data_IF_567511503084
#
_entry.id   IF_567511503084
#
_cell.length_a   1.000
_cell.length_b   1.000
_cell.length_c   1.000
_cell.angle_alpha   90.00
_cell.angle_beta   90.00
_cell.angle_gamma   90.00
#
_symmetry.space_group_name_H-M   'P 1'
#
loop_
_entity.id
_entity.type
_entity.pdbx_description
1 polymer ?
#
# COMPACT_ATOMS: atom_id res chain seq x y z
N UNK A 1 9.77 30.81 -10.27
CA UNK A 1 9.31 30.52 -9.12
C UNK A 1 9.31 29.25 -8.34
N UNK A 2 10.20 28.06 -8.67
CA UNK A 2 10.85 26.90 -8.19
C UNK A 2 11.78 26.90 -7.35
N UNK A 3 12.56 27.94 -6.82
CA UNK A 3 13.71 28.00 -5.81
C UNK A 3 13.24 28.35 -4.85
N UNK A 4 12.25 28.99 -4.53
CA UNK A 4 11.92 30.16 -3.19
C UNK A 4 11.25 28.56 -1.82
N UNK A 5 10.29 27.64 -2.58
CA UNK A 5 9.68 27.14 -2.13
C UNK A 5 10.67 26.03 -1.19
N UNK A 6 11.71 25.51 -2.01
CA UNK A 6 12.63 24.48 -1.81
C UNK A 6 13.46 25.07 -0.39
N UNK A 7 13.96 26.80 -0.56
CA UNK A 7 14.54 27.21 0.60
C UNK A 7 13.55 27.09 1.84
N UNK A 8 12.68 27.55 1.68
CA UNK A 8 11.63 27.44 2.67
C UNK A 8 11.60 25.63 3.44
N UNK A 9 11.42 24.82 2.63
CA UNK A 9 11.23 23.76 3.21
C UNK A 9 12.52 23.48 4.05
N UNK A 10 14.16 23.89 3.38
CA UNK A 10 14.91 23.32 4.52
C UNK A 10 15.29 24.51 5.37
N UNK A 11 15.03 25.92 5.45
CA UNK A 11 14.55 26.48 6.69
C UNK A 11 13.88 26.35 7.61
N UNK A 12 12.42 25.36 7.31
CA UNK A 12 11.79 24.86 8.61
C UNK A 12 12.13 23.56 9.02
N UNK A 13 13.19 23.08 8.36
CA UNK A 13 13.58 21.69 8.83
C UNK A 13 14.91 22.34 9.72
N UNK A 14 15.84 23.32 8.61
CA UNK A 14 17.00 23.81 9.77
C UNK A 14 16.19 24.48 11.21
N UNK A 15 15.33 24.83 11.02
CA UNK A 15 14.68 25.88 12.31
C UNK A 15 13.80 24.77 13.64
N UNK A 16 13.38 23.60 12.99
CA UNK A 16 13.22 22.67 13.52
C UNK A 16 14.08 21.48 14.17
N UNK A 17 15.28 21.51 13.72
CA UNK A 17 16.55 20.98 13.93
C UNK A 17 16.98 21.62 15.00
N UNK A 18 18.01 22.84 14.78
CA UNK A 18 18.95 23.72 15.09
C UNK A 18 18.53 24.02 16.95
N UNK A 19 17.70 23.74 17.38
CA UNK A 19 17.05 24.04 18.44
C UNK A 19 16.55 22.99 19.60
N UNK A 20 16.28 21.99 19.22
CA UNK A 20 15.58 20.84 19.97
C UNK A 20 16.18 19.09 19.51
N UNK A 21 17.02 19.10 19.39
CA UNK A 21 18.37 17.91 19.04
C UNK A 21 17.93 16.75 19.83
N UNK A 22 17.96 16.74 21.23
CA UNK A 22 17.68 16.40 22.19
C UNK A 22 16.51 15.77 22.55
N UNK A 23 15.52 16.52 22.56
CA UNK A 23 14.53 16.64 22.42
C UNK A 23 13.66 15.67 20.99
N UNK A 24 13.87 15.49 19.55
CA UNK A 24 13.88 15.05 18.58
C UNK A 24 14.34 13.17 18.72
N UNK A 25 15.35 13.59 18.90
CA UNK A 25 16.12 12.53 18.87
C UNK A 25 15.60 11.46 20.31
N UNK A 26 15.33 12.10 21.30
CA UNK A 26 13.74 11.00 22.34
C UNK A 26 12.84 10.99 21.65
N UNK A 27 12.08 11.51 21.04
CA UNK A 27 10.97 11.16 20.61
C UNK A 27 11.12 10.34 19.19
N UNK A 28 12.07 10.31 18.53
CA UNK A 28 12.70 9.56 17.28
C UNK A 28 13.26 7.76 17.72
N UNK A 29 13.97 7.72 18.59
CA UNK A 29 14.79 6.68 18.77
C UNK A 29 13.93 6.71 20.39
N UNK A 30 13.29 5.87 20.60
CA UNK A 30 12.37 5.43 21.73
C UNK A 30 12.64 3.66 21.60
N UNK A 31 11.95 2.72 22.50
CA UNK A 31 12.10 1.15 21.93
C UNK A 31 10.62 1.07 21.32
N UNK A 32 9.99 1.82 20.77
CA UNK A 32 8.58 1.87 20.17
C UNK A 32 9.44 1.62 18.46
N UNK A 33 10.30 2.56 18.49
CA UNK A 33 10.73 2.59 16.66
C UNK A 33 11.17 1.60 16.20
N UNK A 34 11.91 0.37 17.03
CA UNK A 34 12.63 -0.29 16.76
C UNK A 34 11.43 -1.41 15.59
N UNK A 35 9.83 -1.05 16.71
CA UNK A 35 9.21 -1.65 16.29
C UNK A 35 8.46 -1.11 14.98
N UNK A 36 8.06 0.04 14.70
CA UNK A 36 7.33 0.47 13.41
C UNK A 36 8.66 -0.08 12.48
N UNK A 37 9.97 -0.09 12.52
CA UNK A 37 10.37 -0.40 11.62
C UNK A 37 10.06 -1.69 11.28
N UNK A 38 10.27 -2.48 11.92
CA UNK A 38 9.88 -3.80 11.92
C UNK A 38 8.81 -3.89 11.02
N UNK A 39 7.97 -3.35 11.41
CA UNK A 39 6.48 -3.14 10.70
C UNK A 39 6.41 -3.33 9.37
N UNK A 40 7.29 -1.76 9.00
CA UNK A 40 7.34 -1.27 7.66
C UNK A 40 8.21 -2.50 7.24
N UNK A 41 9.17 -2.87 7.43
CA UNK A 41 10.70 -3.82 7.06
C UNK A 41 9.34 -4.92 5.87
N UNK A 42 8.70 -5.74 7.04
CA UNK A 42 8.08 -6.99 6.25
C UNK A 42 6.82 -6.17 5.89
N UNK A 43 6.26 -5.01 5.96
CA UNK A 43 5.04 -4.59 4.80
C UNK A 43 5.30 -5.13 3.57
N UNK A 44 6.24 -5.01 2.57
CA UNK A 44 5.90 -6.09 1.30
C UNK A 44 5.83 -7.24 1.62
N UNK A 45 6.57 -8.11 2.22
CA UNK A 45 6.28 -9.72 2.51
C UNK A 45 5.12 -10.19 2.54
N UNK A 46 4.38 -9.50 3.74
CA UNK A 46 3.40 -9.30 4.70
C UNK A 46 1.79 -9.04 3.52
N UNK A 47 2.18 -7.89 2.62
CA UNK A 47 1.46 -7.59 1.44
C UNK A 47 1.54 -8.74 0.72
N UNK A 48 2.57 -9.36 0.26
CA UNK A 48 2.57 -10.05 -1.28
C UNK A 48 1.50 -11.21 -0.90
N UNK A 49 2.32 -12.04 0.48
CA UNK A 49 1.36 -13.33 0.75
C UNK A 49 -0.04 -13.01 1.24
N UNK A 50 -0.42 -11.90 1.44
CA UNK A 50 -1.71 -11.50 1.70
C UNK A 50 -2.14 -11.73 -0.10
N UNK A 51 -1.65 -10.83 -0.65
CA UNK A 51 -2.61 -11.05 -1.62
C UNK A 51 -2.84 -12.21 -2.29
N UNK A 52 -1.34 -12.88 -2.65
CA UNK A 52 -1.15 -14.70 -3.03
C UNK A 52 -2.42 -15.38 -2.39
N UNK A 53 -2.40 -15.26 -1.23
CA UNK A 53 -3.89 -15.75 -0.39
C UNK A 53 -5.29 -15.68 -0.58
N UNK A 54 -5.43 -13.99 -0.70
CA UNK A 54 -6.63 -13.51 -1.56
C UNK A 54 -6.43 -14.25 -3.03
N UNK A 55 -5.65 -14.22 -3.90
CA UNK A 55 -6.14 -14.72 -5.22
C UNK A 55 -6.66 -16.06 -5.06
N UNK A 56 -5.62 -16.86 -4.46
CA UNK A 56 -6.04 -18.29 -3.92
C UNK A 56 -7.61 -18.61 -3.84
N UNK A 57 -7.39 -18.26 -2.58
CA UNK A 57 -9.15 -18.22 -1.96
C UNK A 57 -10.13 -18.12 -3.07
N UNK A 58 -9.91 -16.97 -3.46
CA UNK A 58 -11.22 -16.36 -4.46
C UNK A 58 -10.93 -17.57 -5.82
N UNK A 59 -10.12 -18.02 -6.45
CA UNK A 59 -9.69 -18.67 -7.12
C UNK A 59 -10.54 -20.15 -7.21
N UNK A 60 -10.18 -20.62 -5.74
CA UNK A 60 -10.88 -21.55 -5.11
C UNK A 60 -12.23 -21.74 -5.34
N UNK A 61 -12.47 -20.82 -4.40
CA UNK A 61 -14.05 -20.69 -3.64
C UNK A 61 -14.89 -20.38 -4.70
N UNK A 62 -14.68 -19.82 -6.16
CA UNK A 62 -15.38 -18.69 -7.10
C UNK A 62 -15.42 -19.40 -8.71
N UNK A 63 -13.98 -19.60 -9.22
CA UNK A 63 -13.60 -20.37 -10.19
C UNK A 63 -12.72 -22.09 -10.38
N UNK A 64 -12.93 -22.66 -9.62
CA UNK A 64 -12.39 -24.23 -9.76
C UNK A 64 -10.82 -23.90 -9.59
N UNK A 65 -10.16 -23.36 -8.89
CA UNK A 65 -8.81 -23.29 -9.35
C UNK A 65 -8.22 -22.91 -10.40
N UNK A 66 -8.84 -22.37 -11.35
CA UNK A 66 -8.46 -22.37 -12.96
C UNK A 66 -6.92 -21.31 -13.15
N UNK A 67 -7.34 -20.44 -12.50
CA UNK A 67 -5.91 -18.97 -11.89
C UNK A 67 -4.75 -20.09 -11.42
N UNK A 68 -5.14 -21.00 -10.71
CA UNK A 68 -4.16 -21.35 -9.41
C UNK A 68 -3.58 -22.51 -10.32
N UNK A 69 -4.13 -23.38 -11.43
CA UNK A 69 -3.14 -24.13 -12.14
C UNK A 69 -2.18 -23.52 -13.23
N UNK A 70 -2.38 -22.49 -13.72
CA UNK A 70 -1.87 -21.61 -14.61
C UNK A 70 -0.95 -20.66 -13.87
N UNK A 71 -0.80 -20.23 -12.99
CA UNK A 71 -0.21 -19.43 -12.15
C UNK A 71 0.85 -19.32 -10.57
N UNK A 72 1.67 -19.32 -10.97
CA UNK A 72 2.50 -19.60 -9.62
C UNK A 72 2.86 -18.27 -8.81
N UNK A 73 1.98 -18.50 -8.04
CA UNK A 73 2.07 -17.43 -6.64
C UNK A 73 3.84 -16.72 -6.72
N UNK A 74 3.95 -15.66 -6.80
CA UNK A 74 5.43 -14.84 -6.67
C UNK A 74 5.51 -13.62 -5.81
N UNK A 75 7.02 -13.03 -6.03
CA UNK A 75 6.95 -12.30 -4.87
C UNK A 75 5.61 -10.82 -4.83
N UNK A 76 5.62 -10.87 -6.06
CA UNK A 76 4.94 -9.59 -6.67
C UNK A 76 3.31 -9.05 -6.10
N UNK A 77 3.11 -10.27 -5.62
CA UNK A 77 1.95 -10.53 -4.84
C UNK A 77 0.50 -10.39 -6.32
N UNK A 78 0.64 -10.52 -7.20
CA UNK A 78 -0.13 -10.15 -8.66
C UNK A 78 -0.11 -10.87 -9.23
N UNK A 79 -1.10 -11.25 -10.59
CA UNK A 79 -0.92 -11.78 -11.48
C UNK A 79 0.15 -11.08 -12.54
N UNK A 80 1.00 -11.31 -12.90
CA UNK A 80 2.43 -10.75 -13.68
C UNK A 80 3.04 -11.46 -14.71
N UNK A 81 3.02 -10.79 -15.80
CA UNK A 81 3.50 -11.55 -16.95
C UNK A 81 2.43 -11.19 -17.98
N UNK A 82 2.71 -10.99 -19.28
CA UNK A 82 1.70 -11.27 -20.49
C UNK A 82 1.15 -12.27 -21.06
N UNK A 83 1.93 -13.50 -21.32
CA UNK A 83 1.08 -14.87 -21.37
C UNK A 83 0.10 -15.03 -19.92
N UNK A 84 0.91 -15.16 -18.92
CA UNK A 84 -0.15 -15.54 -18.16
C UNK A 84 -1.62 -15.00 -17.78
N UNK A 85 -1.37 -13.58 -17.78
CA UNK A 85 -2.55 -12.70 -18.04
C UNK A 85 -3.29 -12.95 -19.12
N UNK A 86 -3.01 -13.23 -20.40
CA UNK A 86 -3.11 -13.58 -21.41
C UNK A 86 -4.40 -15.11 -21.27
N UNK A 87 -3.70 -16.43 -20.95
CA UNK A 87 -3.87 -17.73 -20.54
C UNK A 87 -5.16 -17.39 -19.41
N UNK A 88 -4.84 -16.55 -18.55
CA UNK A 88 -5.85 -16.79 -16.97
C UNK A 88 -7.10 -16.03 -18.04
N UNK A 89 -7.08 -14.93 -19.04
CA UNK A 89 -8.17 -14.39 -19.76
C UNK A 89 -8.70 -15.63 -20.33
N UNK A 90 -7.64 -16.12 -21.70
CA UNK A 90 -8.47 -17.34 -22.47
C UNK A 90 -9.07 -17.96 -21.63
N UNK A 91 -9.34 -18.54 -20.48
CA UNK A 91 -9.76 -20.09 -19.64
C UNK A 91 -10.99 -19.56 -18.91
N UNK A 92 -10.62 -18.13 -18.47
CA UNK A 92 -11.73 -17.81 -17.34
C UNK A 92 -12.83 -17.11 -18.57
N UNK A 93 -12.49 -17.03 -19.68
CA UNK A 93 -13.45 -16.29 -21.02
C UNK A 93 -14.14 -14.92 -19.92
N UNK A 94 -15.44 -14.88 -20.33
CA UNK A 94 -16.42 -13.66 -19.66
C UNK A 94 -16.41 -13.72 -18.23
N UNK A 95 -15.68 -14.73 -17.16
CA UNK A 95 -15.53 -14.58 -15.66
C UNK A 95 -13.65 -14.20 -15.59
N UNK A 96 -13.60 -13.35 -16.81
CA UNK A 96 -11.76 -13.09 -16.25
C UNK A 96 -12.50 -11.39 -15.67
N UNK A 97 -13.57 -10.75 -15.64
CA UNK A 97 -13.44 -9.64 -15.33
C UNK A 97 -14.38 -9.64 -14.01
N UNK A 98 -15.17 -10.47 -13.87
CA UNK A 98 -15.71 -10.82 -12.47
C UNK A 98 -13.94 -10.91 -11.27
N UNK A 99 -13.46 -11.69 -12.12
CA UNK A 99 -12.34 -12.16 -10.80
C UNK A 99 -11.75 -10.82 -10.70
N UNK A 100 -11.14 -10.18 -11.77
CA UNK A 100 -10.50 -9.03 -11.59
C UNK A 100 -11.06 -8.09 -10.77
N UNK A 101 -12.29 -7.87 -10.66
CA UNK A 101 -13.22 -7.17 -10.38
C UNK A 101 -13.14 -7.47 -8.41
N UNK A 102 -13.82 -8.33 -8.56
CA UNK A 102 -13.83 -9.43 -7.18
C UNK A 102 -12.75 -9.32 -6.22
N UNK A 103 -11.13 -9.49 -6.89
CA UNK A 103 -10.19 -9.15 -6.54
C UNK A 103 -9.63 -8.07 -5.55
N UNK A 104 -9.38 -6.93 -6.60
CA UNK A 104 -9.88 -5.51 -6.15
C UNK A 104 -10.63 -5.26 -4.96
N UNK A 105 -11.75 -5.39 -5.11
CA UNK A 105 -12.82 -5.28 -3.70
C UNK A 105 -12.74 -5.85 -2.88
N UNK A 106 -12.10 -6.84 -2.46
CA UNK A 106 -11.94 -7.50 -1.93
C UNK A 106 -10.50 -6.53 -1.08
N UNK A 107 -9.38 -6.47 -2.07
CA UNK A 107 -8.28 -5.53 -1.07
C UNK A 107 -8.41 -4.26 -0.84
N UNK A 108 -9.49 -3.63 -1.63
CA UNK A 108 -10.10 -2.36 -0.92
C UNK A 108 -11.50 -2.36 0.40
N UNK A 109 -11.70 -3.46 0.43
CA UNK A 109 -12.51 -3.80 1.72
C UNK A 109 -11.48 -4.26 2.65
N UNK A 110 -10.89 -4.72 2.58
CA UNK A 110 -9.52 -5.42 3.74
C UNK A 110 -9.06 -3.69 4.27
N UNK A 111 -8.83 -2.87 3.07
CA UNK A 111 -7.61 -1.63 3.51
C UNK A 111 -9.18 -0.48 3.82
N UNK A 112 -10.55 -0.39 3.56
CA UNK A 112 -11.60 0.28 4.18
C UNK A 112 -11.66 -0.20 5.65
N UNK A 113 -11.71 -1.55 5.90
CA UNK A 113 -12.14 -2.15 7.35
C UNK A 113 -10.52 -1.44 8.46
N UNK A 114 -9.65 -1.48 7.68
CA UNK A 114 -7.96 -1.77 8.16
C UNK A 114 -8.25 0.45 8.84
N UNK A 115 -8.33 0.50 7.90
CA UNK A 115 -8.64 2.17 7.97
C UNK A 115 -10.12 2.44 9.57
N UNK A 116 -11.42 2.02 8.63
CA UNK A 116 -12.41 2.31 10.12
C UNK A 116 -11.78 1.59 11.67
N UNK A 117 -11.23 0.22 11.45
CA UNK A 117 -10.61 -0.29 13.01
C UNK A 117 -9.59 0.72 13.19
N UNK A 118 -8.64 1.38 12.45
CA UNK A 118 -7.98 2.61 12.80
C UNK A 118 -8.51 3.87 13.78
N UNK A 119 -9.50 4.41 12.97
CA UNK A 119 -9.91 5.50 13.15
C UNK A 119 -10.68 5.28 14.46
N UNK A 120 -11.77 4.32 14.72
CA UNK A 120 -12.26 4.31 16.17
C UNK A 120 -11.17 4.08 17.18
N UNK A 121 -10.00 3.16 16.92
CA UNK A 121 -9.41 3.27 18.29
C UNK A 121 -8.10 4.66 18.72
N UNK A 122 -7.73 4.95 17.38
CA UNK A 122 -7.14 6.52 17.46
C UNK A 122 -7.99 7.47 18.43
N UNK A 123 -8.93 7.23 17.85
CA UNK A 123 -10.30 7.92 19.01
C UNK A 123 -10.47 7.79 20.80
N UNK A 124 -10.09 6.80 20.49
CA UNK A 124 -10.41 5.68 22.48
C UNK A 124 -9.12 5.67 23.01
N UNK A 125 -7.74 6.08 22.43
CA UNK A 125 -6.44 5.52 22.94
C UNK A 125 -5.81 7.14 22.99
N UNK A 126 -4.69 6.83 23.79
CA UNK A 126 -4.46 7.91 24.33
C UNK A 126 -2.51 8.05 23.60
N UNK A 127 -2.33 6.69 23.32
CA UNK A 127 -0.99 6.48 22.88
C UNK A 127 -1.16 5.13 21.67
N UNK A 128 -0.44 5.72 20.38
CA UNK A 128 -0.44 4.88 18.94
C UNK A 128 0.67 3.77 19.52
N UNK A 129 -0.06 2.76 19.81
CA UNK A 129 0.33 1.42 19.88
C UNK A 129 0.99 0.32 18.60
N UNK A 130 1.66 -1.13 18.51
CA UNK A 130 1.83 -1.67 17.83
C UNK A 130 0.43 -2.42 16.87
N UNK A 131 -1.14 -2.28 17.69
CA UNK A 131 -2.10 -2.55 16.63
C UNK A 131 -2.39 -1.48 16.21
N UNK A 132 -2.34 -0.44 16.15
CA UNK A 132 -2.53 0.85 15.04
C UNK A 132 -1.43 0.91 14.28
N UNK A 133 -0.15 0.61 14.26
CA UNK A 133 1.15 0.20 13.47
C UNK A 133 0.89 -0.75 12.51
N UNK A 134 -0.48 -1.40 13.07
CA UNK A 134 -0.38 -2.95 12.10
C UNK A 134 -1.62 -2.23 11.25
N UNK A 135 -2.82 -1.95 11.62
CA UNK A 135 -3.85 -1.53 10.88
C UNK A 135 -3.37 -0.27 9.88
N UNK A 136 -2.10 0.61 10.02
CA UNK A 136 -1.47 1.59 9.21
C UNK A 136 -0.76 1.04 8.01
N UNK A 137 -0.44 -0.37 8.69
CA UNK A 137 0.21 -0.60 7.35
C UNK A 137 -0.77 -2.00 6.69
N UNK A 138 -1.29 -2.58 7.19
CA UNK A 138 -2.56 -2.92 6.41
C UNK A 138 -3.64 -1.98 5.43
N UNK A 139 -3.76 -1.12 5.84
CA UNK A 139 -4.65 0.25 5.21
C UNK A 139 -3.91 0.41 3.86
N UNK A 140 -2.30 0.97 4.20
CA UNK A 140 -1.33 1.32 3.26
C UNK A 140 -0.98 0.28 2.05
N UNK A 141 -1.46 -0.98 1.89
CA UNK A 141 -1.97 -1.72 1.18
C UNK A 141 -1.94 -1.44 -0.61
N UNK A 142 -3.13 -0.76 -0.32
CA UNK A 142 -3.79 -0.59 -1.06
C UNK A 142 -3.63 1.30 -1.69
N UNK A 143 -3.05 2.25 -0.65
CA UNK A 143 -2.69 3.26 -1.05
C UNK A 143 -1.25 3.15 -1.90
N UNK A 144 -0.30 2.58 -1.72
CA UNK A 144 0.55 2.01 -2.66
C UNK A 144 -0.12 2.37 -4.32
N UNK A 145 -0.39 0.76 -4.41
CA UNK A 145 -1.57 0.86 -6.19
C UNK A 145 -2.20 1.83 -6.30
N UNK A 146 -3.05 2.52 -4.88
CA UNK A 146 -3.43 3.71 -5.60
C UNK A 146 -2.91 5.43 -5.62
N UNK A 147 -1.66 5.04 -5.50
CA UNK A 147 -0.63 6.34 -5.67
C UNK A 147 0.54 5.96 -6.69
N UNK A 148 0.18 4.83 -6.87
CA UNK A 148 1.04 4.04 -8.27
C UNK A 148 0.27 4.44 -9.48
N UNK A 149 -1.07 4.28 -9.55
CA UNK A 149 -2.27 4.62 -10.37
C UNK A 149 -2.73 5.90 -10.70
N UNK A 150 -2.77 6.41 -9.54
CA UNK A 150 -2.79 8.13 -9.53
C UNK A 150 -1.77 9.01 -10.82
N UNK A 151 -0.79 8.36 -10.15
CA UNK A 151 0.75 8.91 -11.12
C UNK A 151 1.05 8.50 -12.34
N UNK A 152 0.84 7.42 -12.89
CA UNK A 152 0.58 6.70 -13.76
C UNK A 152 -0.17 7.21 -14.90
N UNK A 153 -1.35 6.75 -14.44
CA UNK A 153 -2.20 7.52 -15.47
C UNK A 153 -3.64 9.15 -15.50
N UNK A 154 -2.70 10.04 -14.43
CA UNK A 154 -3.06 11.19 -14.30
C UNK A 154 -2.79 11.89 -15.76
N UNK A 155 -2.11 11.97 -16.39
CA UNK A 155 -1.45 12.33 -17.74
C UNK A 155 -3.11 12.67 -19.01
N UNK A 156 -3.52 11.00 -19.05
CA UNK A 156 -4.46 10.67 -19.84
C UNK A 156 -5.69 10.64 -19.24
N UNK A 157 -5.79 11.40 -18.37
CA UNK A 157 -7.31 10.85 -17.66
C UNK A 157 -8.37 11.26 -18.55
N UNK A 158 -8.47 12.21 -18.81
CA UNK A 158 -9.53 13.20 -19.19
C UNK A 158 -10.97 12.44 -20.65
N UNK A 159 -9.75 11.61 -20.90
CA UNK A 159 -10.45 11.27 -22.34
C UNK A 159 -10.69 9.66 -22.30
N UNK A 160 -9.18 9.17 -21.54
CA UNK A 160 -9.74 7.63 -21.75
C UNK A 160 -10.87 6.67 -20.45
N UNK A 161 -10.63 7.74 -19.03
CA UNK A 161 -11.45 6.94 -18.06
C UNK A 161 -13.25 7.27 -18.08
N UNK A 162 -13.72 8.71 -18.90
CA UNK A 162 -14.75 7.96 -19.18
C UNK A 162 -15.52 7.27 -20.50
N UNK A 163 -15.09 6.75 -21.02
CA UNK A 163 -15.18 5.55 -22.06
C UNK A 163 -14.93 4.32 -21.36
N UNK A 164 -14.16 4.13 -20.37
CA UNK A 164 -14.18 2.76 -19.47
C UNK A 164 -14.39 2.53 -18.27
N UNK A 165 -15.71 1.99 -17.92
CA UNK A 165 -16.31 2.30 -16.64
C UNK A 165 -15.28 0.95 -15.95
N UNK A 166 -14.68 0.37 -15.98
CA UNK A 166 -13.89 0.03 -15.43
C UNK A 166 -12.64 0.44 -14.96
N UNK A 167 -12.19 1.26 -15.47
CA UNK A 167 -11.05 2.52 -15.10
C UNK A 167 -11.24 3.51 -14.82
N UNK A 168 -12.77 3.77 -14.20
CA UNK A 168 -13.92 4.47 -13.67
C UNK A 168 -13.58 4.40 -12.17
N UNK A 169 -14.08 2.56 -11.92
CA UNK A 169 -14.74 1.83 -10.87
C UNK A 169 -13.17 2.14 -10.16
N UNK A 170 -11.65 1.84 -10.51
CA UNK A 170 -11.07 1.84 -10.04
C UNK A 170 -10.04 3.22 -9.76
N UNK A 171 -10.52 4.28 -10.66
CA UNK A 171 -9.97 5.33 -10.28
C UNK A 171 -10.55 6.08 -9.05
N UNK A 172 -12.15 6.10 -9.13
CA UNK A 172 -12.92 6.46 -7.58
C UNK A 172 -12.38 5.55 -6.29
N UNK A 173 -11.97 4.28 -6.27
CA UNK A 173 -11.44 3.44 -5.40
C UNK A 173 -10.35 3.88 -4.64
N UNK A 174 -9.56 4.03 -5.79
CA UNK A 174 -7.82 4.71 -5.42
C UNK A 174 -8.11 6.14 -5.05
N UNK A 175 -8.64 6.93 -5.58
CA UNK A 175 -8.90 8.35 -5.23
C UNK A 175 -9.49 8.10 -3.78
N UNK A 176 -10.47 7.51 -3.11
CA UNK A 176 -10.93 6.85 -1.69
C UNK A 176 -10.06 6.55 -1.09
N UNK A 177 -9.49 5.94 -1.64
CA UNK A 177 -8.16 5.32 -0.25
C UNK A 177 -7.37 6.52 -0.70
N UNK A 178 -6.65 7.40 -1.66
CA UNK A 178 -5.54 8.85 -1.34
C UNK A 178 -6.53 9.74 -0.28
N UNK A 179 -7.62 9.70 -0.40
CA UNK A 179 -8.13 10.91 0.54
C UNK A 179 -8.53 10.40 1.72
N UNK A 180 -8.65 9.93 2.00
CA UNK A 180 -8.67 8.71 3.64
C UNK A 180 -7.29 9.03 4.22
N UNK A 181 -5.95 8.72 3.21
CA UNK A 181 -4.49 8.37 3.75
C UNK A 181 -4.36 10.11 4.57
N UNK A 182 -5.09 11.13 3.67
CA UNK A 182 -4.83 12.45 3.71
C UNK A 182 -5.48 13.03 4.93
N UNK A 183 -6.87 12.42 4.88
CA UNK A 183 -7.47 12.94 6.67
C UNK A 183 -7.02 12.11 7.49
N UNK A 184 -6.58 10.93 6.91
CA UNK A 184 -5.90 9.99 8.48
C UNK A 184 -4.98 11.04 8.91
N UNK A 185 -4.08 11.39 8.12
CA UNK A 185 -2.72 12.13 8.63
C UNK A 185 -2.78 13.29 9.12
N UNK A 186 -3.54 13.93 8.52
CA UNK A 186 -4.01 15.45 8.94
C UNK A 186 -4.68 15.38 10.43
N UNK A 187 -5.67 14.85 10.27
CA UNK A 187 -6.68 14.91 11.28
C UNK A 187 -6.39 14.23 12.34
N UNK A 188 -6.37 12.72 12.31
CA UNK A 188 -6.50 11.95 13.48
C UNK A 188 -4.90 11.82 14.29
N UNK A 189 -3.88 11.51 13.34
CA UNK A 189 -2.58 11.82 13.46
C UNK A 189 -1.78 13.15 14.67
N UNK A 190 -1.31 12.82 15.94
CA UNK A 190 -0.71 13.67 16.46
C UNK A 190 0.78 13.53 15.76
N UNK A 191 1.34 14.90 16.14
CA UNK A 191 2.41 15.41 15.17
C UNK A 191 3.77 14.41 15.69
N UNK A 192 3.73 13.72 16.79
CA UNK A 192 5.28 12.36 17.37
C UNK A 192 4.41 11.62 16.07
N UNK A 193 3.15 11.28 15.80
CA UNK A 193 3.38 10.13 14.72
C UNK A 193 3.55 10.46 13.83
N UNK A 194 2.64 11.56 13.23
CA UNK A 194 3.40 12.16 11.52
C UNK A 194 4.69 12.09 12.00
N UNK A 195 5.96 12.51 12.53
CA UNK A 195 7.27 12.39 12.39
C UNK A 195 7.62 11.04 12.00
N UNK A 196 7.22 9.91 12.87
CA UNK A 196 7.47 8.55 13.03
C UNK A 196 7.26 7.95 11.63
N UNK A 197 6.28 8.37 11.37
CA UNK A 197 5.56 7.86 9.40
C UNK A 197 6.28 8.13 8.59
N UNK A 198 6.73 9.69 8.60
CA UNK A 198 7.81 10.20 7.82
C UNK A 198 9.30 9.90 7.43
N UNK A 199 9.85 9.57 8.99
CA UNK A 199 11.40 9.41 9.12
C UNK A 199 11.36 8.26 9.33
N UNK A 200 10.81 7.31 9.61
CA UNK A 200 11.03 5.70 9.89
C UNK A 200 10.15 5.23 9.13
N UNK A 201 8.40 5.26 8.88
CA UNK A 201 7.72 4.63 8.21
C UNK A 201 8.25 4.36 6.45
N UNK A 202 8.47 5.60 5.92
CA UNK A 202 8.29 5.89 4.54
C UNK A 202 9.74 5.10 4.04
N UNK A 203 11.20 5.43 4.98
CA UNK A 203 12.65 4.62 4.68
C UNK A 203 12.28 3.31 5.06
N UNK A 204 11.91 3.10 5.97
CA UNK A 204 11.61 1.47 6.09
C UNK A 204 10.71 0.88 4.97
N UNK A 205 9.88 1.39 4.80
CA UNK A 205 9.33 1.06 3.53
C UNK A 205 9.93 0.24 2.22
N UNK A 206 10.49 1.68 2.25
CA UNK A 206 10.99 1.76 1.00
C UNK A 206 12.39 0.86 0.63
N UNK A 207 13.08 1.00 2.17
CA UNK A 207 14.24 -0.49 2.13
C UNK A 207 13.95 -1.90 2.19
N UNK A 208 12.46 -2.71 2.80
CA UNK A 208 11.53 -3.47 2.87
C UNK A 208 11.04 -3.75 1.23
N UNK A 209 10.76 -2.89 0.08
CA UNK A 209 10.60 -3.18 -1.09
C UNK A 209 12.33 -3.61 -1.60
N UNK A 210 13.24 -3.35 -1.35
CA UNK A 210 14.40 -3.19 -1.85
C UNK A 210 14.54 -4.76 -1.38
N UNK A 211 14.71 -4.95 0.07
CA UNK A 211 14.90 -6.43 0.14
C UNK A 211 13.94 -7.19 -0.46
N UNK A 212 12.59 -7.22 -0.44
CA UNK A 212 11.98 -7.73 -1.12
C UNK A 212 12.41 -8.56 -2.38
N UNK A 213 12.29 -7.28 -3.30
CA UNK A 213 12.41 -7.29 -4.57
C UNK A 213 13.62 -8.03 -5.13
N UNK A 214 14.52 -8.18 -3.99
CA UNK A 214 15.55 -9.15 -4.11
C UNK A 214 15.84 -10.23 -3.77
N UNK A 215 15.58 -10.67 -2.31
CA UNK A 215 15.16 -12.08 -1.40
C UNK A 215 13.91 -12.64 -2.26
N UNK A 216 12.52 -11.91 -2.53
CA UNK A 216 11.07 -13.13 -3.03
C UNK A 216 11.62 -13.45 -4.03
N UNK A 217 12.38 -12.69 -5.41
CA UNK A 217 12.99 -13.39 -6.44
C UNK A 217 13.33 -14.64 -6.35
N UNK A 218 14.46 -14.78 -5.29
CA UNK A 218 14.87 -15.98 -5.42
C UNK A 218 14.04 -16.97 -4.20
N UNK A 219 13.14 -16.45 -3.53
CA UNK A 219 12.40 -17.39 -2.93
C UNK A 219 11.08 -17.95 -3.39
N UNK A 220 10.39 -16.98 -4.38
CA UNK A 220 9.23 -16.74 -5.23
C UNK A 220 9.30 -16.29 -6.07
N UNK A 221 10.38 -17.08 -7.38
CA UNK A 221 10.30 -16.34 -8.61
C UNK A 221 9.66 -16.15 -9.53
N UNK A 222 9.15 -15.47 -10.20
CA UNK A 222 8.28 -15.62 -11.52
C UNK A 222 8.73 -16.33 -13.02
N UNK A 223 8.24 -17.60 -12.79
CA UNK A 223 8.53 -18.67 -13.82
C UNK A 223 7.68 -18.00 -15.15
N UNK A 224 8.68 -17.34 -16.10
CA UNK A 224 8.22 -17.19 -17.54
C UNK A 224 8.43 -18.34 -18.24
N UNK A 225 7.51 -19.26 -18.15
CA UNK A 225 7.54 -20.08 -19.34
C UNK A 225 6.92 -19.88 -20.83
#
# INVERSE_FOLDING_TARGET
>A
MKLTTMRIGICILKMFFRNNNNKFRRVILNKDSLKIILVFILFYVLKTQFQNLVIFTLDHLFFEGIVSDIYTYNYAGKLSGCLEVAKAQELLGNKANLFYSMTVAIFFSFSLLAYVLLITRIKKILKFDLLCWMLLSVFSFNLFDALQFVIFNFPDMHDYIFRNQKLLLLFTQYSITVVLAIFLFIKYMNLKVKLKVLLLGIPSVYMGLVIWAYIGRLIMPINHL
#
